data_IF_118363808449
#
_entry.id   IF_118363808449
#
_cell.length_a   1.000
_cell.length_b   1.000
_cell.length_c   1.000
_cell.angle_alpha   90.00
_cell.angle_beta   90.00
_cell.angle_gamma   90.00
#
_symmetry.space_group_name_H-M   'P 1'
#
loop_
_entity.id
_entity.type
_entity.pdbx_description
1 polymer ?
#
# COMPACT_ATOMS: atom_id res chain seq x y z
N UNK A 1 -9.32 -6.97 -2.21
CA UNK A 1 -8.74 -7.51 -1.23
C UNK A 1 -8.05 -6.16 -0.99
N UNK A 2 -6.97 -5.57 -1.50
CA UNK A 2 -6.74 -4.38 -0.62
C UNK A 2 -7.32 -2.97 0.20
N UNK A 3 -8.26 -2.95 -0.18
CA UNK A 3 -9.66 -2.15 0.20
C UNK A 3 -10.56 -2.83 1.69
N UNK A 4 -9.96 -4.28 1.13
CA UNK A 4 -11.25 -5.17 2.25
C UNK A 4 -10.31 -5.48 3.51
N UNK A 5 -9.25 -5.69 3.59
CA UNK A 5 -8.00 -5.94 4.53
C UNK A 5 -7.58 -4.73 5.02
N UNK A 6 -7.76 -3.62 4.60
CA UNK A 6 -7.36 -2.04 4.91
C UNK A 6 -6.76 -2.20 6.45
N UNK A 7 -7.87 -2.59 7.14
CA UNK A 7 -7.92 -2.22 8.66
C UNK A 7 -7.68 -3.56 9.23
N UNK A 8 -6.96 -4.38 8.75
CA UNK A 8 -6.38 -5.60 9.52
C UNK A 8 -5.04 -5.85 10.41
N UNK A 9 -5.55 -5.92 12.01
CA UNK A 9 -4.24 -5.76 12.63
C UNK A 9 -3.06 -7.08 12.00
N UNK A 10 -3.49 -7.56 11.27
CA UNK A 10 -2.54 -8.67 11.00
C UNK A 10 -1.36 -7.69 10.09
N UNK A 11 -0.11 -8.03 10.51
CA UNK A 11 1.44 -7.27 10.37
C UNK A 11 1.52 -7.93 8.83
N UNK A 12 1.20 -9.03 8.05
CA UNK A 12 1.54 -9.87 7.21
C UNK A 12 0.88 -9.78 5.94
N UNK A 13 -0.83 -9.34 5.88
CA UNK A 13 -1.58 -8.47 5.80
C UNK A 13 -1.10 -7.28 5.04
N UNK A 14 -0.58 -6.56 6.20
CA UNK A 14 -0.59 -5.27 5.63
C UNK A 14 0.79 -4.98 5.26
N UNK A 15 1.84 -5.65 4.78
CA UNK A 15 2.74 -6.08 4.70
C UNK A 15 2.30 -6.85 2.95
N UNK A 16 1.71 -7.29 2.68
CA UNK A 16 1.90 -7.47 1.36
C UNK A 16 0.82 -6.79 1.02
N UNK A 17 0.11 -6.05 1.23
CA UNK A 17 -0.49 -4.77 0.88
C UNK A 17 0.28 -3.90 0.32
N UNK A 18 1.22 -3.65 1.29
CA UNK A 18 2.23 -2.67 0.98
C UNK A 18 3.32 -2.89 -0.30
N UNK A 19 3.39 -4.14 -0.50
CA UNK A 19 4.31 -4.24 -1.43
C UNK A 19 3.25 -4.48 -2.58
N UNK A 20 2.21 -5.20 -2.90
CA UNK A 20 1.14 -5.06 -4.06
C UNK A 20 1.32 -3.57 -4.53
N UNK A 21 1.25 -2.61 -3.81
CA UNK A 21 1.45 -1.14 -3.99
C UNK A 21 2.32 -1.15 -4.25
N UNK A 22 3.50 -0.75 -4.13
CA UNK A 22 4.64 -0.93 -4.48
C UNK A 22 5.36 -1.55 -5.89
N UNK A 23 5.02 -2.51 -6.29
CA UNK A 23 5.13 -3.52 -7.32
C UNK A 23 4.77 -2.70 -8.49
N UNK A 24 3.20 -2.11 -7.92
CA UNK A 24 2.60 -1.23 -9.20
C UNK A 24 2.82 -0.33 -9.14
N UNK A 25 3.48 0.45 -8.40
CA UNK A 25 3.91 1.73 -8.11
C UNK A 25 5.11 1.88 -9.25
N UNK A 26 5.71 0.89 -9.23
CA UNK A 26 7.61 0.76 -10.06
C UNK A 26 6.74 1.49 -11.66
N UNK A 27 5.60 0.49 -11.86
CA UNK A 27 5.05 0.59 -13.41
C UNK A 27 4.47 2.28 -13.85
N UNK A 28 3.94 2.25 -12.70
CA UNK A 28 3.13 3.74 -12.53
C UNK A 28 3.46 4.43 -10.98
N UNK A 29 4.40 5.25 -10.47
CA UNK A 29 4.45 5.43 -9.81
C UNK A 29 3.40 7.38 -9.13
N UNK A 30 2.95 7.85 -9.78
CA UNK A 30 2.07 8.47 -9.80
C UNK A 30 0.95 8.27 -9.45
N UNK A 31 0.30 7.27 -10.13
CA UNK A 31 -0.72 6.41 -9.12
C UNK A 31 -0.07 5.33 -8.30
N UNK A 32 0.78 4.84 -8.04
CA UNK A 32 1.08 4.44 -6.74
C UNK A 32 0.64 5.68 -4.92
N UNK A 33 1.31 6.74 -5.61
CA UNK A 33 1.41 7.98 -4.74
C UNK A 33 0.05 8.26 -4.98
N UNK A 34 -1.45 8.47 -5.65
CA UNK A 34 -2.53 9.07 -5.78
C UNK A 34 -3.26 7.82 -5.24
N UNK A 35 -2.49 6.61 -5.35
CA UNK A 35 -3.47 5.83 -4.35
C UNK A 35 -3.54 5.49 -3.16
N UNK A 36 -2.37 6.01 -2.55
CA UNK A 36 -2.05 6.05 -1.00
C UNK A 36 -2.40 6.91 -0.26
N UNK A 37 -2.36 8.48 -1.32
CA UNK A 37 -3.11 9.48 -0.65
C UNK A 37 -4.92 9.70 -0.82
N UNK A 38 -5.19 8.73 -1.50
CA UNK A 38 -6.66 8.78 -1.36
C UNK A 38 -7.49 8.06 -1.02
N UNK A 39 -6.69 6.74 -0.23
CA UNK A 39 -7.14 5.83 0.40
C UNK A 39 -6.32 5.27 1.73
N UNK A 40 -7.61 5.26 2.67
CA UNK A 40 -7.03 4.73 4.36
C UNK A 40 -6.40 3.47 4.09
N UNK A 41 -4.71 3.46 4.86
CA UNK A 41 -4.25 2.69 5.05
C UNK A 41 -3.87 2.33 6.38
N UNK A 42 -3.17 1.42 6.37
CA UNK A 42 -2.22 1.36 8.11
C UNK A 42 -0.71 1.60 7.90
N UNK A 43 -0.69 2.20 9.02
CA UNK A 43 0.31 3.46 8.65
C UNK A 43 1.78 2.12 7.91
N UNK A 44 1.96 0.69 8.20
CA UNK A 44 2.99 -0.01 7.56
C UNK A 44 2.73 -0.46 6.65
N UNK A 45 1.42 -0.16 5.82
CA UNK A 45 0.76 -0.71 4.46
C UNK A 45 0.85 0.25 3.69
N UNK A 46 1.61 1.56 4.09
CA UNK A 46 1.56 3.21 3.33
C UNK A 46 3.30 3.22 3.67
N UNK A 47 3.85 2.85 4.72
CA UNK A 47 5.47 2.55 4.62
C UNK A 47 6.22 1.99 3.85
N UNK A 48 5.54 0.79 3.67
CA UNK A 48 6.08 -0.53 2.79
C UNK A 48 5.93 -0.04 1.55
N UNK A 49 4.72 0.93 0.63
CA UNK A 49 4.31 1.07 -0.55
C UNK A 49 4.96 2.07 -1.07
N UNK A 50 5.67 2.88 0.47
CA UNK A 50 5.74 4.36 -0.55
C UNK A 50 7.38 4.40 -0.13
N UNK A 51 8.29 3.39 -0.03
CA UNK A 51 9.67 2.80 0.58
C UNK A 51 10.79 3.50 -0.70
N UNK A 52 9.86 3.14 -2.59
CA UNK A 52 10.75 3.10 -3.07
C UNK A 52 10.16 3.84 -4.45
N UNK A 53 8.72 5.04 -3.99
CA UNK A 53 7.92 5.76 -5.04
C UNK A 53 8.33 6.87 -4.63
#
# INVERSE_FOLDING_TARGET
>A
MILTNRDDDDSFIQKAIGWALRDYGKVNSEWGRAFVANNVLSSLARREGCKYL
#
